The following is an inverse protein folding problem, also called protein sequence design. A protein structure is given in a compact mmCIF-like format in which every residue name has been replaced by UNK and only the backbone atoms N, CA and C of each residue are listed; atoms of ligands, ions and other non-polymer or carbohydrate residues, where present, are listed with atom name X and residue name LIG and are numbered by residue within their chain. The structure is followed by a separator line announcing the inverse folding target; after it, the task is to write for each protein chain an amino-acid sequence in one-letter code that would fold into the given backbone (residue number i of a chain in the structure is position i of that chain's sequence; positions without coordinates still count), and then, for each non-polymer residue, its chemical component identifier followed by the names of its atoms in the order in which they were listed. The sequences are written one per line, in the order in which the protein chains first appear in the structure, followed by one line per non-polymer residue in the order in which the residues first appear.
data_IF_375384348646
#
_entry.id   IF_375384348646
#
_cell.length_a   1.000
_cell.length_b   1.000
_cell.length_c   1.000
_cell.angle_alpha   90.00
_cell.angle_beta   90.00
_cell.angle_gamma   90.00
#
_symmetry.space_group_name_H-M   'P 1'
#
loop_
_entity.id
_entity.type
_entity.pdbx_description
1 polymer ?
#
# COMPACT_ATOMS: atom_id res chain seq x y z
N UNK A 1 -6.78 2.72 19.61
CA UNK A 1 -5.85 3.12 18.34
C UNK A 1 -6.30 3.83 17.67
N UNK A 2 -5.61 4.64 16.89
CA UNK A 2 -6.11 5.57 15.91
C UNK A 2 -6.07 5.56 14.34
N UNK A 3 -6.99 4.97 14.20
CA UNK A 3 -6.95 4.99 12.49
C UNK A 3 -7.41 6.23 11.81
N UNK A 4 -6.17 6.37 10.78
CA UNK A 4 -6.84 7.72 10.39
C UNK A 4 -8.21 7.11 9.02
N UNK A 5 -9.53 7.95 9.38
CA UNK A 5 -10.46 7.74 8.94
C UNK A 5 -10.66 7.73 7.55
N UNK A 6 -9.35 8.48 6.88
CA UNK A 6 -9.37 7.73 5.16
C UNK A 6 -7.91 8.08 5.09
N UNK A 7 -7.18 6.82 4.40
CA UNK A 7 -6.00 6.78 4.26
C UNK A 7 -5.74 7.35 2.54
N UNK A 8 -4.80 8.65 3.04
CA UNK A 8 -4.55 9.67 2.07
C UNK A 8 -3.53 9.71 1.84
N UNK A 9 -2.80 10.77 0.59
CA UNK A 9 -0.84 10.71 0.84
C UNK A 9 -0.67 11.82 1.86
N UNK A 10 -1.66 13.02 2.15
CA UNK A 10 -1.35 13.62 3.19
C UNK A 10 -1.35 12.87 4.77
N UNK A 11 -2.13 12.04 4.89
CA UNK A 11 -1.75 11.50 6.23
C UNK A 11 -0.68 10.30 6.25
N UNK A 12 -0.33 9.86 5.43
CA UNK A 12 1.20 9.42 5.28
C UNK A 12 2.44 10.32 5.26
N UNK A 13 2.27 11.13 4.79
CA UNK A 13 3.10 12.46 4.84
C UNK A 13 3.70 12.95 6.39
N UNK A 14 2.25 13.52 7.00
CA UNK A 14 2.05 13.83 8.24
C UNK A 14 3.10 12.60 9.18
N UNK A 15 2.86 11.29 8.90
CA UNK A 15 3.43 10.10 9.51
C UNK A 15 5.02 10.27 9.62
N UNK A 16 5.42 9.79 8.29
CA UNK A 16 6.97 10.40 7.60
C UNK A 16 7.50 11.02 8.07
N UNK A 17 6.96 12.74 8.36
CA UNK A 17 7.50 13.78 9.00
C UNK A 17 8.16 13.60 10.20
N UNK A 18 7.98 12.34 10.89
CA UNK A 18 8.19 12.31 12.54
C UNK A 18 8.86 11.17 13.06
N UNK A 19 9.38 10.51 11.87
CA UNK A 19 10.32 9.48 11.74
C UNK A 19 11.31 9.99 10.60
N UNK A 20 12.81 9.38 10.95
CA UNK A 20 13.75 9.41 10.25
C UNK A 20 13.73 8.30 9.23
N UNK A 21 14.32 8.79 7.84
CA UNK A 21 13.80 7.96 6.12
C UNK A 21 14.89 6.58 6.93
N UNK A 22 13.86 5.80 6.23
CA UNK A 22 14.60 4.51 6.31
C UNK A 22 15.31 4.19 4.97
N UNK A 23 16.03 3.03 5.18
CA UNK A 23 16.80 2.26 3.99
C UNK A 23 15.86 1.79 2.74
N UNK A 24 15.02 1.03 3.29
CA UNK A 24 13.48 -0.08 2.44
C UNK A 24 12.47 0.52 3.62
N UNK A 25 10.86 0.89 2.35
CA UNK A 25 9.80 0.69 2.92
C UNK A 25 9.18 -0.50 2.74
N UNK A 26 9.03 -0.69 3.53
CA UNK A 26 7.76 -2.63 3.08
C UNK A 26 6.13 -1.84 2.91
N UNK A 27 5.76 -2.28 2.13
CA UNK A 27 3.92 -1.78 1.95
C UNK A 27 3.51 -2.48 1.55
N UNK A 28 2.19 -2.82 1.99
CA UNK A 28 1.35 -3.18 1.13
C UNK A 28 0.90 -3.12 -0.31
N UNK A 29 1.62 -1.79 -1.13
CA UNK A 29 1.32 -1.21 -1.82
C UNK A 29 0.44 -0.56 -2.47
N UNK A 30 -0.28 0.19 -1.41
CA UNK A 30 -1.02 1.47 -1.89
C UNK A 30 -0.25 2.98 -1.94
N UNK A 31 -1.08 3.30 -3.22
CA UNK A 31 -0.30 4.77 -3.76
C UNK A 31 -0.15 5.67 -3.28
N UNK A 32 -0.84 5.85 -2.34
CA UNK A 32 -0.84 7.07 -0.96
C UNK A 32 0.64 6.60 -0.22
N UNK A 33 0.84 6.00 0.38
CA UNK A 33 2.43 5.70 0.90
C UNK A 33 3.12 5.35 -0.04
N UNK A 34 3.24 5.26 -1.29
CA UNK A 34 4.34 4.99 -1.83
C UNK A 34 4.51 6.76 -2.59
N UNK A 35 3.52 7.17 -2.91
CA UNK A 35 3.90 8.47 -3.71
C UNK A 35 3.93 9.56 -2.07
N UNK A 36 3.78 9.36 -1.10
CA UNK A 36 4.41 10.24 0.19
C UNK A 36 5.72 10.16 0.46
N UNK A 37 6.12 8.96 0.46
CA UNK A 37 7.55 8.14 0.51
C UNK A 37 8.66 9.01 -0.68
N UNK A 38 8.13 8.68 -1.66
CA UNK A 38 8.71 9.27 -3.04
C UNK A 38 8.97 10.90 -2.72
N UNK A 39 8.07 11.55 -1.89
CA UNK A 39 8.08 13.41 -1.53
C UNK A 39 8.86 13.41 -0.24
N UNK A 40 8.55 12.60 0.52
CA UNK A 40 9.83 12.38 2.12
C UNK A 40 10.81 12.41 1.96
N UNK A 41 10.92 11.08 1.14
CA UNK A 41 12.26 10.29 1.20
C UNK A 41 12.59 9.75 0.27
N UNK A 42 13.24 10.97 -0.60
CA UNK A 42 13.61 10.19 -2.13
C UNK A 42 14.94 9.20 -2.58
N UNK A 43 15.56 9.16 -1.28
CA UNK A 43 16.25 8.31 -1.73
C UNK A 43 16.06 6.14 -1.12
N UNK A 44 14.73 6.40 -0.34
CA UNK A 44 14.62 5.31 0.15
C UNK A 44 13.85 4.12 -0.75
N UNK A 45 14.51 2.98 -0.71
CA UNK A 45 13.69 2.01 -1.35
C UNK A 45 12.59 1.69 -0.94
N UNK A 46 11.64 1.03 -1.88
CA UNK A 46 10.37 0.96 -1.93
C UNK A 46 10.16 -0.41 -2.77
N UNK A 47 9.56 -1.39 -1.15
CA UNK A 47 9.42 -2.40 -1.82
C UNK A 47 7.86 -3.32 -1.15
N UNK A 48 7.12 -4.26 -1.90
CA UNK A 48 5.77 -4.86 -1.47
C UNK A 48 5.77 -5.94 -0.21
N UNK A 49 5.93 -5.86 0.37
CA UNK A 49 5.48 -6.86 1.40
C UNK A 49 5.13 -8.49 0.77
N UNK A 50 6.44 -9.01 0.98
CA UNK A 50 6.24 -10.42 0.29
C UNK A 50 5.12 -11.18 1.25
N UNK A 51 4.18 -10.93 2.50
CA UNK A 51 3.36 -11.79 3.06
C UNK A 51 2.05 -11.37 2.06
N UNK A 52 1.85 -9.65 1.69
CA UNK A 52 0.74 -9.23 1.39
C UNK A 52 0.88 -10.04 0.09
N UNK A 53 2.10 -9.98 -0.75
CA UNK A 53 1.89 -10.74 -2.37
C UNK A 53 1.17 -11.94 -2.10
N UNK A 54 1.64 -12.76 -1.31
CA UNK A 54 1.39 -14.11 -1.11
C UNK A 54 0.02 -14.70 -0.88
N UNK A 55 -0.53 -13.24 -0.20
CA UNK A 55 -1.75 -13.41 0.70
C UNK A 55 -2.86 -12.55 -0.50
N UNK A 56 -2.39 -12.51 -1.21
CA UNK A 56 -3.17 -11.36 -2.93
C UNK A 56 -3.12 -12.70 -3.71
N UNK A 57 -1.97 -13.28 -4.00
CA UNK A 57 -1.90 -14.27 -4.98
C UNK A 57 -2.74 -15.63 -4.52
N UNK A 58 -2.77 -15.84 -3.42
CA UNK A 58 -3.96 -16.93 -2.90
C UNK A 58 -5.55 -16.32 -2.80
N UNK A 59 -6.02 -15.42 -2.35
CA UNK A 59 -6.88 -14.75 -2.43
C UNK A 59 -7.41 -15.07 -3.89
N UNK A 60 -6.37 -14.51 -5.02
CA UNK A 60 -6.83 -14.67 -6.35
C UNK A 60 -6.79 -15.18 -6.98
N UNK A 61 -6.12 -16.15 -6.95
CA UNK A 61 -5.36 -17.57 -7.49
C UNK A 61 -6.62 -19.05 -6.59
N UNK A 62 -6.68 -19.23 -4.96
CA UNK A 62 -7.31 -20.43 -4.73
C UNK A 62 -8.57 -20.27 -4.09
N UNK A 63 -8.89 -18.88 -3.44
CA UNK A 63 -9.98 -18.69 -2.89
C UNK A 63 -11.45 -17.86 -4.14
N UNK A 64 -10.99 -17.78 -5.20
CA UNK A 64 -11.82 -16.95 -5.93
C UNK A 64 -12.25 -18.25 -6.85
N UNK A 65 -13.04 -19.46 -5.98
CA UNK A 65 -14.15 -19.92 -6.64
C UNK A 65 -15.22 -19.81 -7.45
N UNK A 66 -15.18 -18.86 -8.25
CA UNK A 66 -16.49 -18.42 -9.44
C UNK A 66 -17.48 -17.02 -8.42
N UNK A 67 -17.50 -16.07 -9.10
CA UNK A 67 -18.47 -15.01 -8.59
C UNK A 67 -18.11 -13.99 -7.75
N UNK A 68 -17.40 -12.80 -7.49
CA UNK A 68 -17.49 -11.63 -7.33
C UNK A 68 -17.89 -10.80 -8.47
N UNK A 69 -18.80 -10.79 -9.07
CA UNK A 69 -19.89 -9.89 -9.63
C UNK A 69 -19.07 -8.48 -10.17
N UNK A 70 -19.39 -7.92 -11.52
CA UNK A 70 -19.52 -6.92 -11.82
C UNK A 70 -18.59 -5.67 -11.54
N UNK A 71 -17.71 -5.24 -11.69
CA UNK A 71 -17.42 -3.89 -11.56
C UNK A 71 -16.18 -3.98 -12.56
N UNK A 72 -15.32 -4.56 -13.06
CA UNK A 72 -14.56 -3.82 -14.13
C UNK A 72 -15.40 -3.84 -15.45
N UNK A 73 -16.32 -3.44 -15.55
CA UNK A 73 -17.33 -2.65 -17.06
C UNK A 73 -16.66 -1.05 -16.79
N UNK A 74 -15.86 -1.01 -18.19
CA UNK A 74 -15.71 0.68 -18.48
C UNK A 74 -13.94 0.81 -18.39
N UNK A 75 -13.62 0.73 -19.29
CA UNK A 75 -12.10 1.58 -19.96
C UNK A 75 -11.21 2.27 -19.19
#
# INVERSE_FOLDING_TARGET
MQRCPNESKAAYMALFSRIPAPDVLITNGLRGAESACREIWPSTRIRRCLVHVQRNTRTDLTFQTSFRRSHYSTF
#
